data_IF_728246274163
#
_entry.id   IF_728246274163
#
_cell.length_a   1.000
_cell.length_b   1.000
_cell.length_c   1.000
_cell.angle_alpha   90.00
_cell.angle_beta   90.00
_cell.angle_gamma   90.00
#
_symmetry.space_group_name_H-M   'P 1'
#
loop_
_entity.id
_entity.type
_entity.pdbx_description
1 polymer ?
#
# COMPACT_ATOMS: atom_id res chain seq x y z
N UNK A 1 3.10 8.84 -8.64
CA UNK A 1 4.40 10.28 -8.19
C UNK A 1 3.85 11.29 -7.93
N UNK A 2 4.14 12.05 -6.77
CA UNK A 2 3.71 13.27 -6.04
C UNK A 2 4.90 14.20 -5.28
N UNK A 3 4.51 15.43 -5.52
CA UNK A 3 5.57 16.59 -4.75
C UNK A 3 5.02 15.99 -3.02
N UNK A 4 5.90 15.98 -2.41
CA UNK A 4 5.60 15.76 -0.58
C UNK A 4 5.32 17.47 -0.16
N UNK A 5 3.63 17.89 -0.68
CA UNK A 5 3.22 18.90 -0.55
C UNK A 5 1.39 18.46 -0.25
N UNK A 6 0.77 19.39 0.29
CA UNK A 6 -0.73 19.26 0.69
C UNK A 6 -1.65 19.01 -0.78
N UNK A 7 -1.26 19.33 -1.73
CA UNK A 7 -2.06 19.55 -2.51
C UNK A 7 -2.17 18.34 -3.84
N UNK A 8 -0.66 18.25 -3.86
CA UNK A 8 -0.40 17.30 -5.06
C UNK A 8 -0.52 15.64 -4.35
N UNK A 9 -0.60 15.54 -3.36
CA UNK A 9 -0.79 14.59 -2.20
C UNK A 9 -2.49 14.34 -2.19
N UNK A 10 -3.31 14.94 -2.32
CA UNK A 10 -4.54 15.23 -2.32
C UNK A 10 -5.13 14.49 -3.98
N UNK A 11 -4.09 15.21 -4.80
CA UNK A 11 -4.75 14.72 -5.91
C UNK A 11 -4.29 13.43 -6.88
N UNK A 12 -2.94 12.81 -5.73
CA UNK A 12 -2.17 11.60 -6.25
C UNK A 12 -3.46 10.95 -5.46
N UNK A 13 -4.33 11.27 -4.13
CA UNK A 13 -5.25 10.01 -3.25
C UNK A 13 -6.13 10.41 -3.91
N UNK A 14 -6.93 11.11 -4.63
CA UNK A 14 -8.07 11.47 -5.59
C UNK A 14 -7.92 10.46 -6.41
N UNK A 15 -6.78 10.16 -7.18
CA UNK A 15 -6.63 9.36 -8.92
C UNK A 15 -6.42 8.29 -8.47
N UNK A 16 -6.06 7.74 -7.45
CA UNK A 16 -5.64 6.67 -6.60
C UNK A 16 -6.86 5.90 -6.13
N UNK A 17 -7.59 6.58 -5.24
CA UNK A 17 -8.76 5.87 -5.12
C UNK A 17 -9.65 5.31 -6.25
N UNK A 18 -9.60 6.55 -6.80
CA UNK A 18 -10.80 6.47 -8.50
C UNK A 18 -9.56 4.81 -8.65
N UNK A 19 -8.98 4.47 -9.06
CA UNK A 19 -8.43 3.38 -9.73
C UNK A 19 -8.75 2.04 -8.65
N UNK A 20 -8.57 2.14 -7.08
CA UNK A 20 -9.01 1.26 -6.19
C UNK A 20 -10.19 1.06 -6.35
N UNK A 21 -11.28 1.62 -6.97
CA UNK A 21 -13.00 1.51 -7.19
C UNK A 21 -12.97 0.57 -8.37
N UNK A 22 -12.22 0.90 -9.34
CA UNK A 22 -12.53 0.78 -10.49
C UNK A 22 -11.88 -0.76 -10.71
N UNK A 23 -10.73 -0.82 -10.17
CA UNK A 23 -10.06 -2.54 -9.85
C UNK A 23 -11.43 -3.83 -9.07
N UNK A 24 -12.10 -2.83 -8.43
CA UNK A 24 -12.83 -3.33 -7.61
C UNK A 24 -14.14 -3.96 -8.28
N UNK A 25 -14.68 -3.00 -9.06
CA UNK A 25 -16.12 -3.02 -10.19
C UNK A 25 -15.70 -4.43 -11.09
N UNK A 26 -14.00 -4.41 -11.25
CA UNK A 26 -13.35 -5.69 -12.13
C UNK A 26 -13.14 -6.73 -11.44
N UNK A 27 -13.64 -6.87 -10.21
CA UNK A 27 -13.38 -7.96 -9.09
C UNK A 27 -11.67 -8.50 -9.08
N UNK A 28 -10.70 -7.34 -9.54
CA UNK A 28 -9.08 -7.30 -9.11
C UNK A 28 -9.29 -7.03 -7.46
N UNK A 29 -8.50 -7.64 -7.02
CA UNK A 29 -7.86 -7.64 -5.58
C UNK A 29 -6.73 -6.45 -5.62
N UNK A 30 -6.92 -5.47 -4.76
CA UNK A 30 -5.94 -4.56 -4.65
C UNK A 30 -5.64 -3.86 -3.02
N UNK A 31 -4.95 -3.76 -2.44
CA UNK A 31 -4.51 -2.57 -1.13
C UNK A 31 -3.55 -1.90 -1.20
N UNK A 32 -3.74 -0.45 -0.15
CA UNK A 32 -2.97 0.25 -0.41
C UNK A 32 -2.04 0.10 1.03
N UNK A 33 -0.59 0.33 0.35
CA UNK A 33 0.52 0.05 1.10
C UNK A 33 1.41 1.19 1.33
N UNK A 34 1.62 2.16 2.30
CA UNK A 34 2.29 3.08 2.62
C UNK A 34 3.36 2.94 3.11
N UNK A 35 3.32 1.84 4.30
CA UNK A 35 4.34 1.69 5.27
C UNK A 35 5.10 0.72 4.98
N UNK A 36 4.69 -0.54 4.64
CA UNK A 36 5.14 -1.92 4.19
C UNK A 36 5.97 -1.91 3.25
N UNK A 37 5.96 -1.09 2.15
CA UNK A 37 6.85 -1.30 0.97
C UNK A 37 8.04 -0.81 1.21
N UNK A 38 9.56 -0.90 0.69
CA UNK A 38 10.91 -0.26 0.54
C UNK A 38 11.13 0.57 -0.73
N UNK A 39 10.62 1.57 -0.41
CA UNK A 39 10.84 2.93 -1.25
C UNK A 39 12.07 2.87 -2.08
N UNK A 40 12.82 2.79 -1.60
CA UNK A 40 14.77 2.73 -1.98
C UNK A 40 14.80 1.81 -2.99
N UNK A 41 14.23 0.28 -3.06
CA UNK A 41 14.21 -0.44 -4.33
C UNK A 41 13.23 -0.17 -4.97
N UNK A 42 12.53 0.77 -4.97
CA UNK A 42 11.35 0.93 -6.44
C UNK A 42 12.52 2.28 -6.82
N UNK A 43 12.31 2.71 -6.36
CA UNK A 43 13.13 4.53 -6.75
C UNK A 43 14.32 3.87 -7.09
N UNK A 44 15.18 2.66 -7.24
CA UNK A 44 16.33 2.32 -7.66
C UNK A 44 15.63 1.88 -9.16
N UNK A 45 14.74 1.13 -9.50
CA UNK A 45 13.78 0.26 -10.87
C UNK A 45 13.22 1.51 -11.18
N UNK A 46 12.71 2.68 -10.40
CA UNK A 46 11.73 3.69 -11.40
C UNK A 46 12.71 4.75 -11.25
N UNK A 47 12.99 5.48 -12.41
CA UNK A 47 13.83 6.69 -12.70
C UNK A 47 12.62 7.89 -12.20
N UNK A 48 12.80 8.62 -10.73
CA UNK A 48 12.20 9.71 -10.73
C UNK A 48 12.74 10.75 -10.90
N UNK A 49 12.14 11.86 -11.28
CA UNK A 49 12.85 13.16 -11.41
C UNK A 49 12.98 13.80 -9.70
N UNK A 50 13.50 15.34 -9.79
CA UNK A 50 13.89 15.65 -8.88
C UNK A 50 12.60 16.24 -7.95
N UNK A 51 12.70 15.91 -6.65
CA UNK A 51 11.54 16.40 -6.27
C UNK A 51 10.13 16.06 -5.86
N UNK A 52 9.88 14.59 -6.70
CA UNK A 52 8.87 13.94 -6.60
C UNK A 52 9.22 12.09 -5.87
N UNK A 53 8.30 11.95 -5.41
CA UNK A 53 8.26 10.35 -4.49
C UNK A 53 7.60 9.36 -4.98
N UNK A 54 7.69 8.09 -4.22
CA UNK A 54 6.28 7.39 -4.56
C UNK A 54 5.29 7.46 -3.23
N UNK A 55 4.45 7.61 -3.14
CA UNK A 55 3.42 8.23 -1.35
C UNK A 55 2.83 6.82 -1.17
N UNK A 56 2.54 5.95 -1.64
CA UNK A 56 1.87 4.24 -1.74
C UNK A 56 2.18 3.45 -2.94
N UNK A 57 2.02 2.29 -3.22
CA UNK A 57 1.95 1.35 -3.84
C UNK A 57 0.41 0.71 -3.70
N UNK A 58 0.28 0.04 -4.90
CA UNK A 58 -1.37 -0.79 -4.39
C UNK A 58 -0.51 -2.26 -5.35
N UNK A 59 -0.47 -3.36 -5.03
CA UNK A 59 -0.46 -4.68 -6.04
C UNK A 59 -2.03 -4.87 -6.35
N UNK A 60 -1.94 -5.33 -7.66
CA UNK A 60 -3.58 -5.94 -8.03
C UNK A 60 -2.82 -7.64 -8.59
N UNK A 61 -3.96 -8.05 -8.46
CA UNK A 61 -4.47 -9.66 -8.73
C UNK A 61 -5.84 -10.42 -8.22
N UNK A 62 -6.06 -11.10 -9.01
CA UNK A 62 -7.27 -12.05 -8.57
C UNK A 62 -7.91 -12.65 -7.34
N UNK A 63 -8.10 -12.35 -6.66
CA UNK A 63 -8.79 -13.06 -5.21
C UNK A 63 -8.98 -14.19 -5.20
N UNK A 64 -7.86 -15.08 -4.36
CA UNK A 64 -7.81 -16.61 -4.26
C UNK A 64 -8.71 -16.81 -3.35
N UNK A 65 -9.88 -17.25 -3.16
CA UNK A 65 -10.84 -18.07 -2.60
C UNK A 65 -10.26 -18.80 -1.13
N UNK A 66 -9.06 -18.64 -0.89
CA UNK A 66 -8.72 -20.20 0.38
C UNK A 66 -8.03 -19.17 1.02
N UNK A 67 -8.00 -17.76 1.25
CA UNK A 67 -6.84 -16.93 2.33
C UNK A 67 -7.84 -16.89 3.81
N UNK A 68 -8.91 -17.21 3.99
CA UNK A 68 -9.64 -16.64 5.51
C UNK A 68 -8.65 -17.23 6.84
N UNK A 69 -8.24 -18.58 6.48
CA UNK A 69 -7.48 -19.04 7.98
C UNK A 69 -6.17 -18.88 8.00
N UNK A 70 -5.70 -18.73 7.00
CA UNK A 70 -4.15 -18.00 6.74
C UNK A 70 -4.25 -16.43 7.24
N UNK A 71 -4.85 -15.64 6.82
CA UNK A 71 -5.16 -14.60 7.06
C UNK A 71 -5.69 -13.43 8.36
N UNK A 72 -6.34 -14.75 9.13
CA UNK A 72 -6.34 -14.56 10.22
C UNK A 72 -5.05 -15.35 11.45
N UNK A 73 -4.45 -16.27 11.13
CA UNK A 73 -2.76 -16.45 11.32
C UNK A 73 -1.99 -15.42 11.46
N UNK A 74 -2.19 -14.54 10.16
CA UNK A 74 -1.35 -14.16 9.92
C UNK A 74 -1.27 -12.67 10.16
N UNK A 75 -2.59 -12.35 10.46
CA UNK A 75 -3.09 -10.92 11.34
C UNK A 75 -2.85 -10.98 13.03
N UNK A 76 -2.95 -12.53 13.62
CA UNK A 76 -2.19 -12.58 14.39
C UNK A 76 -0.80 -12.65 14.88
N UNK A 77 0.21 -12.95 14.21
CA UNK A 77 1.31 -12.98 14.13
C UNK A 77 2.05 -11.38 14.00
N UNK A 78 1.40 -10.58 13.13
CA UNK A 78 1.70 -9.59 13.03
C UNK A 78 1.22 -8.59 14.19
N UNK A 79 0.14 -8.77 14.80
CA UNK A 79 0.25 -8.58 16.20
C UNK A 79 0.54 -8.82 17.18
N UNK A 80 1.15 -9.76 17.23
CA UNK A 80 2.64 -10.26 17.76
C UNK A 80 3.60 -9.37 17.77
N UNK A 81 4.15 -9.72 16.75
CA UNK A 81 5.50 -8.78 16.22
C UNK A 81 5.46 -7.31 16.71
N UNK A 82 4.14 -6.63 16.16
CA UNK A 82 3.98 -5.05 17.19
C UNK A 82 3.83 -4.78 18.25
N UNK A 83 3.27 -6.42 19.42
CA UNK A 83 3.04 -6.20 20.33
C UNK A 83 4.61 -6.28 21.07
N UNK A 84 5.56 -6.81 20.03
CA UNK A 84 6.84 -7.70 20.77
C UNK A 84 7.73 -6.70 20.68
N UNK A 85 7.64 -5.78 20.05
CA UNK A 85 8.71 -4.59 19.02
C UNK A 85 8.43 -3.14 19.91
N UNK A 86 7.18 -3.55 21.22
CA UNK A 86 7.09 -2.12 21.60
C UNK A 86 6.44 -0.95 21.50
N UNK A 87 6.19 -1.03 19.99
CA UNK A 87 6.04 0.14 19.51
C UNK A 87 4.24 0.16 18.89
N UNK A 88 3.90 0.79 19.83
CA UNK A 88 1.88 0.91 20.16
C UNK A 88 1.68 2.17 18.96
N UNK A 89 1.77 1.33 17.79
CA UNK A 89 0.86 2.39 16.52
C UNK A 89 -0.70 2.23 17.20
N UNK A 90 -1.54 2.63 17.72
CA UNK A 90 -2.76 2.72 18.30
C UNK A 90 -2.80 3.63 19.72
#
# INVERSE_FOLDING_TARGET
>A
MAQNSKYPLVDFSYAFQKLVVWLTELEIGTCWMGGTFNRNSFEQEIQLEGGVFIPCITPIGYPHQKQRVFDKALRYVVKLIIKSHGKSFL
#
